data_IF_091703144602
#
_entry.id   IF_091703144602
#
_cell.length_a   1.000
_cell.length_b   1.000
_cell.length_c   1.000
_cell.angle_alpha   90.00
_cell.angle_beta   90.00
_cell.angle_gamma   90.00
#
_symmetry.space_group_name_H-M   'P 1'
#
loop_
_entity.id
_entity.type
_entity.pdbx_description
1 polymer ?
#
# COMPACT_ATOMS: atom_id res chain seq x y z
N UNK A 1 -12.14 -63.98 -8.99
CA UNK A 1 -11.53 -64.17 -9.94
C UNK A 1 -10.63 -63.51 -10.85
N UNK A 2 -9.83 -63.15 -10.95
CA UNK A 2 -8.73 -62.66 -12.01
C UNK A 2 -7.64 -62.05 -11.29
N UNK A 3 -6.59 -62.63 -11.20
CA UNK A 3 -5.39 -61.83 -10.88
C UNK A 3 -4.99 -61.10 -12.34
N UNK A 4 -4.25 -59.83 -12.02
CA UNK A 4 -3.24 -59.60 -12.49
C UNK A 4 -2.19 -58.16 -11.99
N UNK A 5 -1.07 -58.53 -11.39
CA UNK A 5 -0.77 -57.94 -10.41
C UNK A 5 0.71 -57.07 -11.81
N UNK A 6 0.46 -55.81 -11.28
CA UNK A 6 1.37 -54.83 -11.78
C UNK A 6 2.55 -54.33 -10.58
N UNK A 7 3.31 -54.98 -10.05
CA UNK A 7 4.72 -54.49 -9.15
C UNK A 7 5.08 -53.58 -9.96
N UNK A 8 4.99 -52.09 -10.29
CA UNK A 8 6.11 -51.10 -10.60
C UNK A 8 6.77 -50.59 -9.49
N UNK A 9 7.76 -51.13 -8.62
CA UNK A 9 9.55 -49.84 -8.60
C UNK A 9 9.03 -49.61 -7.55
N UNK A 10 9.20 -49.50 -6.45
CA UNK A 10 10.02 -49.14 -4.97
C UNK A 10 10.89 -47.84 -5.64
N UNK A 11 11.24 -47.01 -5.47
CA UNK A 11 11.97 -45.72 -5.55
C UNK A 11 12.07 -45.63 -4.37
N UNK A 12 12.82 -45.91 -3.14
CA UNK A 12 13.14 -44.87 -1.93
C UNK A 12 13.44 -44.16 -2.06
N UNK A 13 13.79 -43.37 -0.96
CA UNK A 13 14.31 -41.84 -0.63
C UNK A 13 15.46 -41.83 0.00
N UNK A 14 16.50 -41.39 -1.49
CA UNK A 14 18.10 -41.26 -1.05
C UNK A 14 18.26 -40.22 -0.17
N UNK A 15 17.70 -40.16 1.02
CA UNK A 15 18.50 -39.10 2.25
C UNK A 15 19.52 -39.55 2.80
N UNK A 16 21.04 -38.96 2.26
CA UNK A 16 21.89 -38.95 3.22
C UNK A 16 21.82 -38.90 4.53
N UNK A 17 22.44 -40.06 5.30
CA UNK A 17 22.41 -39.91 7.16
C UNK A 17 22.91 -38.99 7.46
N UNK A 18 23.11 -38.39 8.24
CA UNK A 18 23.28 -37.42 9.12
C UNK A 18 24.44 -37.91 10.23
N UNK A 19 25.43 -37.54 10.19
CA UNK A 19 26.32 -37.56 10.79
C UNK A 19 26.30 -37.54 12.52
N UNK A 20 26.73 -38.13 13.66
CA UNK A 20 26.40 -37.75 14.78
C UNK A 20 27.56 -37.15 15.23
N UNK A 21 27.94 -35.70 15.51
CA UNK A 21 29.47 -35.63 16.20
C UNK A 21 29.40 -35.56 17.58
N UNK A 22 30.20 -36.34 17.91
CA UNK A 22 31.34 -36.69 19.02
C UNK A 22 31.13 -35.48 20.32
N UNK A 23 30.44 -35.72 21.16
CA UNK A 23 30.35 -34.66 22.22
C UNK A 23 31.47 -34.64 23.32
N UNK A 24 32.56 -33.76 22.72
CA UNK A 24 33.54 -33.58 23.40
C UNK A 24 33.78 -32.44 24.74
N UNK A 25 33.84 -33.72 25.63
CA UNK A 25 33.77 -33.57 27.16
C UNK A 25 34.86 -32.68 27.82
N UNK A 26 34.67 -31.48 27.76
CA UNK A 26 35.71 -29.83 28.33
C UNK A 26 34.79 -29.97 30.00
N UNK A 27 36.14 -29.67 30.63
CA UNK A 27 36.37 -30.26 32.05
C UNK A 27 35.77 -29.10 32.60
N UNK A 28 35.50 -28.78 33.71
CA UNK A 28 34.92 -27.52 34.80
C UNK A 28 36.30 -26.73 35.04
N UNK A 29 35.94 -24.84 34.97
CA UNK A 29 36.86 -24.39 36.35
C UNK A 29 35.72 -23.63 36.85
N UNK A 30 35.77 -23.44 38.21
CA UNK A 30 36.13 -22.60 39.25
C UNK A 30 34.63 -21.90 39.66
N UNK A 31 34.20 -22.16 40.93
CA UNK A 31 33.38 -21.69 41.73
C UNK A 31 34.11 -19.95 41.94
N UNK A 32 32.84 -19.01 41.77
CA UNK A 32 32.90 -18.18 43.65
C UNK A 32 32.13 -16.81 42.91
N UNK A 33 31.66 -16.66 44.53
CA UNK A 33 30.81 -15.57 45.05
C UNK A 33 29.58 -15.01 44.07
N UNK A 34 28.68 -15.01 44.69
CA UNK A 34 27.09 -14.43 44.62
C UNK A 34 27.43 -12.56 44.56
N UNK A 35 26.45 -11.86 45.01
CA UNK A 35 25.05 -11.18 44.17
C UNK A 35 25.43 -10.12 44.33
N UNK A 36 24.59 -8.97 43.57
CA UNK A 36 24.38 -7.80 43.76
C UNK A 36 22.98 -7.60 42.31
N UNK A 37 22.03 -6.73 43.62
CA UNK A 37 21.08 -6.03 42.66
C UNK A 37 21.54 -4.71 42.19
N UNK A 38 21.17 -4.06 41.27
CA UNK A 38 19.72 -3.15 41.89
C UNK A 38 18.80 -2.77 41.09
N UNK A 39 17.99 -1.87 41.56
CA UNK A 39 16.82 -0.84 41.29
C UNK A 39 15.98 -1.20 39.90
N UNK A 40 14.78 -1.57 40.40
CA UNK A 40 13.72 -0.61 39.30
C UNK A 40 13.63 0.77 39.08
N UNK A 41 14.01 1.12 37.86
CA UNK A 41 13.36 2.70 37.51
C UNK A 41 12.11 2.59 36.50
N UNK A 42 10.96 2.90 37.22
CA UNK A 42 9.50 3.02 35.84
C UNK A 42 9.94 4.58 35.49
N UNK A 43 9.62 4.45 34.38
CA UNK A 43 9.53 5.66 33.39
C UNK A 43 8.67 5.80 32.23
N UNK A 44 7.30 5.84 32.82
CA UNK A 44 6.40 5.35 31.20
C UNK A 44 6.43 6.63 30.49
N UNK A 45 7.06 6.55 30.04
CA UNK A 45 6.12 8.05 28.69
C UNK A 45 4.97 7.27 27.83
N UNK A 46 3.89 7.81 28.31
CA UNK A 46 2.83 7.63 27.17
C UNK A 46 3.13 8.47 25.82
N UNK A 47 3.04 8.07 24.73
CA UNK A 47 3.09 8.68 23.84
C UNK A 47 1.46 7.97 22.95
N UNK A 48 0.19 8.41 22.90
CA UNK A 48 -0.86 8.40 21.66
C UNK A 48 0.07 8.64 20.32
N UNK A 49 -0.19 7.27 20.00
CA UNK A 49 -0.53 7.16 18.72
C UNK A 49 -1.33 6.20 18.29
N UNK A 50 -2.72 7.19 17.63
CA UNK A 50 -3.62 6.34 17.05
C UNK A 50 -2.84 5.54 15.50
N UNK A 51 -3.61 4.56 15.75
CA UNK A 51 -3.25 3.32 14.43
C UNK A 51 -4.78 4.03 14.32
N UNK A 52 -4.55 3.86 12.30
CA UNK A 52 -5.61 3.76 11.27
C UNK A 52 -5.38 2.03 10.99
N UNK A 53 -6.49 1.75 11.28
CA UNK A 53 -6.85 0.48 11.44
C UNK A 53 -8.01 0.01 9.50
N UNK A 54 -6.63 -0.70 8.44
CA UNK A 54 -7.22 -0.57 7.46
C UNK A 54 -7.92 -2.16 7.46
N UNK A 55 -9.21 -1.53 6.65
CA UNK A 55 -10.32 -2.27 6.54
C UNK A 55 -10.25 -3.59 5.59
N UNK A 56 -10.52 -4.42 5.50
CA UNK A 56 -10.57 -5.68 4.82
C UNK A 56 -12.21 -5.79 4.20
N UNK A 57 -11.70 -5.63 3.06
CA UNK A 57 -12.68 -5.55 1.66
C UNK A 57 -12.92 -7.22 1.33
N UNK A 58 -14.65 -6.84 1.52
CA UNK A 58 -14.61 -8.65 1.52
C UNK A 58 -15.41 -8.93 0.23
N UNK A 59 -14.99 -9.61 -0.63
CA UNK A 59 -15.53 -10.12 -2.05
C UNK A 59 -17.15 -10.66 -2.24
N UNK A 60 -17.46 -9.61 -2.96
CA UNK A 60 -19.16 -9.86 -3.44
C UNK A 60 -19.40 -11.63 -4.05
N UNK A 61 -19.62 -12.56 -3.15
CA UNK A 61 -20.34 -14.04 -3.49
C UNK A 61 -20.94 -13.66 -4.82
N UNK A 62 -20.90 -13.90 -5.91
CA UNK A 62 -21.77 -13.65 -7.27
C UNK A 62 -22.49 -15.27 -7.29
N UNK A 63 -23.70 -15.08 -7.04
CA UNK A 63 -24.87 -16.18 -6.85
C UNK A 63 -25.17 -16.69 -8.00
N UNK A 64 -25.04 -17.39 -8.93
CA UNK A 64 -25.52 -17.52 -10.43
C UNK A 64 -27.21 -18.60 -10.77
N UNK A 65 -27.79 -17.34 -11.20
CA UNK A 65 -29.43 -17.57 -11.70
C UNK A 65 -29.50 -18.76 -12.53
N UNK A 66 -29.72 -19.35 -11.70
CA UNK A 66 -30.95 -20.62 -12.70
C UNK A 66 -32.00 -20.19 -12.76
N UNK A 67 -32.69 -20.65 -14.36
CA UNK A 67 -33.54 -20.53 -14.23
C UNK A 67 -34.30 -21.59 -14.35
N UNK A 68 -35.88 -21.54 -13.85
CA UNK A 68 -36.48 -22.10 -14.10
C UNK A 68 -37.69 -22.57 -13.22
N UNK A 69 -39.25 -21.42 -14.08
CA UNK A 69 -40.46 -22.04 -13.88
C UNK A 69 -41.23 -22.31 -12.16
N UNK A 70 -42.92 -21.80 -13.15
CA UNK A 70 -44.43 -21.67 -12.15
C UNK A 70 -44.47 -22.63 -11.22
N UNK A 71 -45.07 -21.99 -10.52
CA UNK A 71 -46.51 -22.28 -9.72
C UNK A 71 -46.68 -21.21 -8.50
N UNK A 72 -47.90 -20.52 -8.51
CA UNK A 72 -48.76 -20.70 -8.31
C UNK A 72 -49.23 -20.55 -6.62
N UNK A 73 -50.20 -19.47 -5.94
CA UNK A 73 -50.52 -19.97 -4.49
C UNK A 73 -49.93 -19.52 -3.95
N UNK A 74 -50.56 -17.99 -3.39
CA UNK A 74 -51.28 -18.07 -1.94
C UNK A 74 -50.80 -18.13 -0.38
N UNK A 75 -50.61 -16.95 0.31
CA UNK A 75 -50.32 -16.44 1.33
C UNK A 75 -49.42 -16.38 1.98
N UNK A 76 -49.33 -15.31 3.22
CA UNK A 76 -48.70 -13.75 3.88
C UNK A 76 -48.79 -14.84 4.65
N UNK A 77 -48.04 -15.77 5.54
CA UNK A 77 -47.42 -16.04 7.36
C UNK A 77 -46.57 -14.89 7.61
N UNK A 78 -47.15 -13.67 8.27
CA UNK A 78 -46.22 -12.75 8.99
C UNK A 78 -45.77 -13.54 10.57
N UNK A 79 -44.99 -14.16 10.87
CA UNK A 79 -44.53 -14.76 12.32
C UNK A 79 -44.50 -13.48 13.23
N UNK A 80 -44.49 -12.79 14.35
CA UNK A 80 -44.27 -11.95 14.82
C UNK A 80 -42.86 -12.72 16.30
N UNK A 81 -42.22 -12.30 16.52
CA UNK A 81 -40.97 -12.56 17.64
C UNK A 81 -41.51 -11.90 18.99
N UNK A 82 -41.41 -12.70 19.88
CA UNK A 82 -42.06 -11.98 21.02
C UNK A 82 -40.54 -11.36 22.31
N UNK A 83 -40.70 -10.37 22.18
CA UNK A 83 -40.02 -9.37 22.94
C UNK A 83 -39.57 -10.00 24.59
N UNK A 84 -38.62 -10.61 25.05
CA UNK A 84 -38.74 -10.87 26.03
C UNK A 84 -37.50 -9.58 27.49
N UNK A 85 -38.01 -9.37 28.39
CA UNK A 85 -37.74 -8.84 29.62
C UNK A 85 -36.49 -8.87 30.00
N UNK A 86 -35.67 -8.56 30.48
CA UNK A 86 -34.55 -8.68 30.88
C UNK A 86 -35.09 -8.70 32.68
N UNK A 87 -34.98 -10.00 33.45
CA UNK A 87 -34.99 -10.21 34.43
C UNK A 87 -33.98 -10.26 35.64
N UNK A 88 -34.68 -9.67 36.38
CA UNK A 88 -33.43 -9.01 38.08
C UNK A 88 -32.80 -10.32 38.51
N UNK A 89 -32.03 -9.98 39.20
CA UNK A 89 -31.37 -10.12 40.92
C UNK A 89 -31.86 -11.31 41.38
N UNK A 90 -30.36 -12.15 41.51
CA UNK A 90 -30.51 -12.63 43.32
C UNK A 90 -28.89 -13.07 43.58
N UNK A 91 -28.26 -12.99 44.06
CA UNK A 91 -27.42 -13.51 45.30
C UNK A 91 -27.31 -15.20 45.10
N UNK A 92 -25.65 -15.66 45.86
CA UNK A 92 -24.69 -14.03 45.94
C UNK A 92 -23.42 -15.10 46.84
N UNK A 93 -22.09 -15.05 46.53
CA UNK A 93 -21.20 -15.61 47.91
C UNK A 93 -20.10 -14.39 48.33
N UNK A 94 -20.05 -13.93 49.46
CA UNK A 94 -18.64 -13.08 49.85
C UNK A 94 -17.45 -14.50 50.60
N UNK A 95 -16.37 -14.16 50.89
CA UNK A 95 -16.27 -13.57 51.57
C UNK A 95 -15.15 -12.24 51.49
N UNK A 96 -14.63 -11.62 51.65
CA UNK A 96 -13.79 -10.40 52.77
C UNK A 96 -12.47 -10.44 52.67
N UNK A 97 -12.05 -9.11 53.13
CA UNK A 97 -11.66 -7.75 53.80
C UNK A 97 -10.36 -6.96 53.60
N UNK A 98 -10.33 -6.54 54.08
CA UNK A 98 -9.24 -5.22 53.83
C UNK A 98 -8.31 -4.63 52.75
N UNK A 99 -8.16 -3.35 53.26
CA UNK A 99 -7.75 -2.24 53.68
C UNK A 99 -7.79 -0.91 53.03
N UNK A 100 -8.58 0.00 53.29
CA UNK A 100 -8.22 1.38 53.55
C UNK A 100 -6.90 2.09 54.03
N UNK A 101 -6.04 3.08 52.96
CA UNK A 101 -6.28 4.60 53.83
C UNK A 101 -6.58 4.94 53.04
N UNK A 102 -7.09 6.18 53.22
CA UNK A 102 -7.27 8.47 53.12
C UNK A 102 -5.77 8.51 53.41
N UNK A 103 -5.35 9.91 52.01
CA UNK A 103 -4.99 10.94 52.45
C UNK A 103 -5.52 11.83 51.68
N UNK A 104 -5.65 13.28 52.25
CA UNK A 104 -6.06 14.30 52.06
C UNK A 104 -4.84 15.24 50.90
N UNK A 105 -5.30 15.84 50.08
CA UNK A 105 -4.08 17.49 49.75
C UNK A 105 -4.80 17.96 49.06
N UNK A 106 -6.07 19.23 48.69
CA UNK A 106 -5.57 20.13 48.75
C UNK A 106 -4.42 20.83 47.92
N UNK A 107 -4.79 21.03 46.44
CA UNK A 107 -3.77 21.62 45.71
C UNK A 107 -4.46 22.81 44.42
N UNK A 108 -4.77 24.07 44.76
CA UNK A 108 -5.40 24.80 43.87
C UNK A 108 -4.34 25.50 43.28
N UNK A 109 -4.01 25.17 41.47
CA UNK A 109 -3.29 26.02 40.68
C UNK A 109 -3.73 26.57 39.39
N UNK A 110 -4.10 27.66 39.31
CA UNK A 110 -4.67 28.83 38.46
C UNK A 110 -3.71 29.05 37.19
N UNK A 111 -3.98 28.35 36.03
CA UNK A 111 -3.42 29.24 35.01
C UNK A 111 -3.45 30.35 34.31
N UNK A 112 -2.65 31.34 33.92
CA UNK A 112 -3.30 32.32 33.77
C UNK A 112 -3.47 32.58 31.83
N UNK A 113 -4.33 32.72 31.10
CA UNK A 113 -4.48 33.31 30.44
C UNK A 113 -4.27 34.30 29.64
N UNK A 114 -3.36 34.32 28.36
CA UNK A 114 -2.84 35.61 27.70
C UNK A 114 -3.39 36.82 27.42
N UNK A 115 -2.92 37.90 27.25
CA UNK A 115 -4.08 38.80 26.87
C UNK A 115 -3.68 39.63 25.65
N UNK A 116 -3.89 39.64 24.53
CA UNK A 116 -4.32 40.11 23.45
C UNK A 116 -4.37 41.77 23.37
N UNK A 117 -3.17 42.71 23.49
CA UNK A 117 -3.66 43.86 23.10
C UNK A 117 -3.67 44.44 21.46
N UNK A 118 -5.44 44.98 21.42
CA UNK A 118 -5.40 45.66 19.80
C UNK A 118 -5.22 46.76 19.77
N UNK A 119 -3.85 47.67 19.15
CA UNK A 119 -3.50 48.74 18.64
C UNK A 119 -5.12 49.64 18.01
N UNK A 120 -5.61 50.49 18.67
CA UNK A 120 -6.67 51.86 17.63
C UNK A 120 -5.51 52.10 16.66
N UNK A 121 -6.10 52.55 15.57
CA UNK A 121 -6.28 53.67 14.68
C UNK A 121 -5.74 55.34 15.02
N UNK A 122 -5.13 56.21 14.64
CA UNK A 122 -5.15 57.73 14.29
C UNK A 122 -6.14 57.89 13.49
N UNK A 123 -6.90 58.90 14.33
CA UNK A 123 -7.90 59.63 13.68
C UNK A 123 -7.12 61.12 13.21
N UNK A 124 -7.72 62.07 12.10
CA UNK A 124 -7.10 63.20 11.39
C UNK A 124 -7.27 64.06 12.80
N UNK A 125 -6.06 64.89 12.41
CA UNK A 125 -6.31 66.29 13.13
C UNK A 125 -5.52 67.25 12.43
N UNK A 126 -5.98 68.62 11.92
CA UNK A 126 -6.09 69.70 11.00
C UNK A 126 -4.88 70.76 11.96
N UNK A 127 -4.80 71.41 11.19
CA UNK A 127 -4.53 72.81 11.26
C UNK A 127 -3.41 73.49 11.30
N UNK A 128 -3.10 74.75 10.16
CA UNK A 128 -1.86 76.12 10.06
C UNK A 128 -0.60 76.30 10.21
N UNK A 129 -0.54 77.22 9.12
CA UNK A 129 0.80 77.88 8.65
C UNK A 129 1.41 78.31 9.72
N UNK A 130 3.19 78.43 9.74
CA UNK A 130 3.48 79.50 9.04
C UNK A 130 5.30 79.53 8.83
N UNK A 131 5.86 80.28 7.55
CA UNK A 131 6.53 81.15 7.23
C UNK A 131 8.06 80.11 6.83
N UNK A 132 8.88 80.23 5.82
CA UNK A 132 9.67 80.17 5.03
C UNK A 132 11.56 80.62 5.86
N UNK A 133 12.37 80.76 5.91
CA UNK A 133 12.60 80.04 4.59
C UNK A 133 14.45 78.76 4.52
N UNK A 134 13.91 78.39 3.24
CA UNK A 134 15.39 78.13 2.57
C UNK A 134 16.38 77.27 2.67
N UNK A 135 16.43 76.35 1.89
CA UNK A 135 17.77 75.78 1.32
C UNK A 135 18.90 74.56 2.46
N UNK A 136 18.48 74.30 3.44
CA UNK A 136 19.31 73.43 4.04
C UNK A 136 18.54 71.83 4.09
N UNK A 137 17.41 72.01 3.75
CA UNK A 137 16.18 70.79 4.28
C UNK A 137 16.45 69.85 2.54
N UNK A 138 16.73 70.38 1.69
CA UNK A 138 16.68 70.00 0.63
C UNK A 138 17.77 68.72 0.21
N UNK A 139 18.83 69.03 1.10
CA UNK A 139 19.62 67.70 1.04
C UNK A 139 20.01 66.52 1.89
N UNK A 140 19.17 67.24 2.85
CA UNK A 140 18.66 66.18 3.70
C UNK A 140 17.47 65.54 3.76
N UNK A 141 16.97 65.67 2.69
CA UNK A 141 15.17 65.19 2.65
C UNK A 141 15.75 64.34 1.25
N UNK A 142 16.22 64.20 0.54
CA UNK A 142 16.55 63.86 -0.29
C UNK A 142 17.56 62.74 -0.65
N UNK A 143 18.47 62.36 0.51
CA UNK A 143 19.08 61.56 1.54
C UNK A 143 18.32 60.40 2.35
N UNK A 144 16.88 61.02 2.98
CA UNK A 144 16.29 60.28 3.64
C UNK A 144 15.02 59.54 2.51
N UNK A 145 15.12 60.04 1.66
CA UNK A 145 13.93 59.99 0.15
C UNK A 145 14.50 58.78 -0.51
N UNK A 146 16.04 58.64 -0.48
CA UNK A 146 17.11 57.68 -1.36
C UNK A 146 17.17 56.37 -0.37
N UNK A 147 17.45 56.35 1.06
CA UNK A 147 17.26 55.17 1.85
C UNK A 147 16.04 54.68 2.49
N UNK A 148 15.07 55.79 2.20
CA UNK A 148 13.67 54.90 2.60
C UNK A 148 12.65 54.92 1.23
N UNK A 149 13.05 55.23 0.49
CA UNK A 149 12.58 54.48 -1.16
C UNK A 149 13.05 53.02 -1.19
N UNK A 150 14.62 52.36 -0.56
CA UNK A 150 14.87 51.17 -0.47
C UNK A 150 14.28 50.21 0.48
N UNK A 151 14.07 51.01 1.39
CA UNK A 151 13.04 50.36 2.87
C UNK A 151 11.53 49.76 2.43
N UNK A 152 10.95 50.79 1.43
CA UNK A 152 9.91 50.36 1.26
C UNK A 152 9.77 49.92 0.09
N UNK A 153 10.55 49.50 -0.65
CA UNK A 153 10.61 48.11 -1.96
C UNK A 153 10.70 47.10 -1.00
N UNK A 154 11.82 47.13 -0.33
CA UNK A 154 11.90 45.46 0.59
C UNK A 154 10.67 45.26 1.40
N UNK A 155 10.08 45.91 2.10
CA UNK A 155 9.18 45.79 2.58
C UNK A 155 7.54 45.43 1.47
N UNK A 156 7.53 45.87 0.53
CA UNK A 156 6.80 45.69 -0.31
C UNK A 156 6.79 44.10 -0.85
N UNK A 157 8.12 44.07 -1.16
CA UNK A 157 8.83 42.88 -1.69
C UNK A 157 8.21 41.34 -0.52
N UNK A 158 8.43 41.64 1.11
CA UNK A 158 8.16 41.04 2.21
C UNK A 158 7.10 40.96 2.12
N UNK A 159 6.37 41.64 1.81
CA UNK A 159 4.64 41.89 1.98
C UNK A 159 3.98 40.88 0.86
N UNK A 160 3.95 41.10 -0.28
CA UNK A 160 4.21 40.17 -1.96
C UNK A 160 4.82 38.48 -0.99
N UNK A 161 5.73 38.32 -1.12
CA UNK A 161 6.43 37.33 -0.51
C UNK A 161 5.34 36.70 0.59
N UNK A 162 5.11 37.20 1.83
CA UNK A 162 4.13 36.91 2.77
C UNK A 162 2.51 36.65 1.87
N UNK A 163 2.16 37.16 1.14
CA UNK A 163 0.84 36.85 0.16
C UNK A 163 0.87 35.60 -0.25
N UNK A 164 2.00 35.19 -0.90
CA UNK A 164 1.95 34.18 -1.73
C UNK A 164 2.39 33.29 -1.35
N UNK A 165 3.30 32.89 0.07
CA UNK A 165 2.91 32.16 0.85
C UNK A 165 1.54 31.55 1.88
N UNK A 166 1.23 32.92 1.98
CA UNK A 166 -0.41 32.35 2.88
C UNK A 166 -1.22 31.88 1.48
N UNK A 167 -1.27 32.37 0.43
CA UNK A 167 -2.06 32.06 -0.76
C UNK A 167 -1.29 30.36 -1.02
N UNK A 168 -0.14 29.85 -0.68
CA UNK A 168 -0.02 28.47 -1.34
C UNK A 168 -0.31 27.79 0.61
N UNK A 169 -0.07 28.21 1.35
CA UNK A 169 -0.61 27.18 2.39
C UNK A 169 -2.55 27.19 2.25
N UNK A 170 -3.16 27.91 1.80
CA UNK A 170 -4.19 28.18 1.25
C UNK A 170 -4.91 27.25 0.97
N UNK A 171 -3.99 26.81 -0.33
CA UNK A 171 -4.30 25.84 -1.70
C UNK A 171 -4.03 24.88 -0.81
N UNK A 172 -2.66 24.68 -0.41
CA UNK A 172 -2.56 22.62 0.43
C UNK A 172 -3.53 22.75 1.60
N UNK A 173 -4.07 23.33 1.87
CA UNK A 173 -5.33 23.21 2.87
C UNK A 173 -6.68 22.73 2.22
N UNK A 174 -7.04 23.64 1.43
CA UNK A 174 -7.90 23.36 0.22
C UNK A 174 -7.65 21.94 -0.33
N UNK A 175 -6.35 21.66 -1.04
CA UNK A 175 -6.20 19.85 -1.34
C UNK A 175 -6.48 19.31 -0.84
N UNK A 176 -5.83 19.20 1.29
CA UNK A 176 -6.08 18.85 1.89
C UNK A 176 -7.63 18.48 2.58
N UNK A 177 -8.13 19.37 2.21
CA UNK A 177 -9.87 19.19 2.46
C UNK A 177 -10.35 18.53 1.53
N UNK A 178 -9.95 18.12 0.49
CA UNK A 178 -10.67 17.65 -1.02
C UNK A 178 -9.78 16.42 -0.64
N UNK A 179 -8.96 16.07 -0.31
CA UNK A 179 -8.14 14.62 -0.35
C UNK A 179 -9.15 14.19 0.99
N UNK A 180 -9.80 15.03 1.78
CA UNK A 180 -10.58 13.91 3.18
C UNK A 180 -11.88 13.81 2.53
N UNK A 181 -12.58 13.68 1.25
CA UNK A 181 -13.63 13.68 0.76
C UNK A 181 -13.22 12.27 -0.54
N UNK A 182 -12.76 11.49 0.06
CA UNK A 182 -12.18 10.46 -0.73
C UNK A 182 -13.55 9.25 -1.20
N UNK A 183 -13.27 8.59 -1.90
CA UNK A 183 -14.12 7.79 -2.38
C UNK A 183 -14.62 6.47 -0.89
N UNK A 184 -14.08 6.04 -0.23
CA UNK A 184 -14.50 5.47 1.09
C UNK A 184 -15.15 6.09 2.27
N UNK A 185 -14.90 7.33 2.31
CA UNK A 185 -16.09 8.38 3.03
C UNK A 185 -17.31 8.34 2.19
N UNK A 186 -16.78 8.70 1.10
CA UNK A 186 -18.49 8.71 0.20
C UNK A 186 -18.98 7.69 0.21
N UNK A 187 -18.48 6.04 0.19
CA UNK A 187 -19.14 4.93 0.24
C UNK A 187 -19.50 4.63 1.92
N UNK A 188 -19.06 4.79 2.99
CA UNK A 188 -19.45 5.52 4.02
C UNK A 188 -20.54 5.91 4.24
N UNK A 189 -20.96 7.01 3.82
CA UNK A 189 -21.94 7.72 3.59
C UNK A 189 -23.25 7.31 2.98
N UNK A 190 -22.90 6.98 1.98
CA UNK A 190 -23.81 5.78 0.94
C UNK A 190 -24.57 4.90 2.02
N UNK A 191 -23.68 4.04 2.53
CA UNK A 191 -23.76 2.82 3.34
C UNK A 191 -24.84 3.92 4.61
N UNK A 192 -24.17 4.57 5.19
CA UNK A 192 -24.92 4.84 6.42
C UNK A 192 -26.89 5.53 5.84
N UNK A 193 -27.21 6.05 4.92
CA UNK A 193 -28.07 6.81 4.03
C UNK A 193 -28.87 5.21 4.03
N UNK A 194 -28.40 4.01 3.46
CA UNK A 194 -28.98 2.86 3.31
C UNK A 194 -29.51 2.02 4.46
N UNK A 195 -28.34 2.21 5.59
CA UNK A 195 -29.21 1.96 6.95
C UNK A 195 -30.00 2.63 7.50
N UNK A 196 -29.94 3.84 7.13
CA UNK A 196 -31.18 4.54 7.76
C UNK A 196 -32.42 4.63 7.28
N UNK A 197 -32.54 4.46 6.10
CA UNK A 197 -33.85 3.81 5.16
C UNK A 197 -34.35 2.63 5.87
N UNK A 198 -33.55 1.58 5.78
CA UNK A 198 -33.75 0.28 6.12
C UNK A 198 -34.37 0.56 7.34
N UNK A 199 -34.21 1.13 8.53
CA UNK A 199 -34.60 1.51 9.69
C UNK A 199 -35.84 2.27 9.64
N UNK A 200 -35.89 2.82 8.88
CA UNK A 200 -36.87 3.83 8.90
C UNK A 200 -38.35 2.69 8.59
N UNK A 201 -37.92 1.98 7.63
CA UNK A 201 -38.92 1.22 6.85
C UNK A 201 -39.42 0.13 7.71
N UNK A 202 -38.33 -0.28 8.43
CA UNK A 202 -38.93 -0.94 9.35
C UNK A 202 -39.63 -0.60 10.59
N UNK A 203 -38.88 0.74 11.32
CA UNK A 203 -40.05 1.54 12.03
C UNK A 203 -41.42 1.61 11.27
N UNK A 204 -41.49 2.18 10.52
CA UNK A 204 -42.92 2.15 9.78
C UNK A 204 -43.54 0.80 9.46
N UNK A 205 -43.06 -0.45 9.21
CA UNK A 205 -43.70 -1.80 9.94
C UNK A 205 -44.33 -1.80 10.92
N UNK A 206 -43.52 -1.76 11.24
CA UNK A 206 -43.79 -2.22 13.27
C UNK A 206 -44.81 -1.30 13.83
N UNK A 207 -44.69 0.07 13.21
CA UNK A 207 -45.70 1.17 13.51
C UNK A 207 -47.38 0.55 12.88
N UNK A 208 -47.48 -0.10 11.52
CA UNK A 208 -48.45 -0.61 10.76
C UNK A 208 -48.84 -1.44 11.54
N UNK A 209 -48.10 -2.64 12.06
CA UNK A 209 -48.51 -3.69 13.04
C UNK A 209 -48.50 -4.03 13.83
N UNK A 210 -48.34 -2.84 14.92
CA UNK A 210 -48.76 -2.10 16.32
C UNK A 210 -49.99 -1.73 15.61
N UNK A 211 -49.93 -0.82 14.94
CA UNK A 211 -51.39 -0.03 14.55
C UNK A 211 -52.85 -1.58 14.31
N UNK A 212 -52.42 -2.02 13.77
CA UNK A 212 -52.87 -3.35 13.40
C UNK A 212 -53.40 -4.23 14.08
N UNK A 213 -52.44 -4.31 15.29
CA UNK A 213 -52.97 -5.12 16.67
C UNK A 213 -53.93 -4.77 17.55
N UNK A 214 -53.17 -3.09 17.77
CA UNK A 214 -54.21 -2.12 18.35
C UNK A 214 -55.43 -1.89 17.81
N UNK A 215 -55.95 -2.27 16.60
CA UNK A 215 -57.42 -2.17 16.26
C UNK A 215 -57.94 -3.87 16.25
N UNK A 216 -57.28 -4.61 16.37
CA UNK A 216 -57.64 -6.05 16.41
C UNK A 216 -58.12 -6.89 18.21
N UNK A 217 -57.10 -5.68 19.04
CA UNK A 217 -57.40 -6.51 20.35
C UNK A 217 -58.58 -5.92 20.91
N UNK A 218 -59.25 -4.60 20.91
CA UNK A 218 -60.50 -4.82 21.08
C UNK A 218 -61.61 -6.10 20.95
N UNK A 219 -61.53 -6.44 19.56
CA UNK A 219 -62.29 -7.63 19.01
C UNK A 219 -61.84 -9.21 19.94
N UNK A 220 -60.37 -8.77 20.22
CA UNK A 220 -60.25 -9.71 21.80
C UNK A 220 -60.26 -9.56 22.81
N UNK A 221 -60.82 -8.51 23.36
CA UNK A 221 -60.88 -8.05 24.65
C UNK A 221 -62.08 -8.10 25.21
N UNK A 222 -63.30 -7.68 24.22
CA UNK A 222 -64.50 -7.68 24.62
C UNK A 222 -65.34 -9.02 24.46
N UNK A 223 -64.77 -10.48 25.23
CA UNK A 223 -65.33 -11.28 25.82
C UNK A 223 -66.52 -11.75 25.59
N UNK A 224 -67.59 -11.18 24.67
CA UNK A 224 -69.33 -12.23 24.40
C UNK A 224 -69.32 -12.30 23.18
N UNK A 225 -68.73 -13.18 22.54
CA UNK A 225 -69.26 -13.75 21.48
C UNK A 225 -68.38 -14.90 21.56
N UNK A 226 -69.00 -15.96 22.43
CA UNK A 226 -68.17 -17.61 22.13
C UNK A 226 -68.38 -18.22 20.64
N UNK A 227 -67.32 -17.11 20.07
CA UNK A 227 -67.36 -18.33 18.56
C UNK A 227 -66.23 -19.32 19.56
N UNK A 228 -67.07 -20.21 20.00
CA UNK A 228 -66.36 -21.53 19.74
C UNK A 228 -65.53 -22.12 18.47
N UNK A 229 -64.88 -21.74 18.28
CA UNK A 229 -63.56 -22.44 17.32
C UNK A 229 -63.40 -23.64 17.44
N UNK A 230 -63.98 -24.60 17.69
CA UNK A 230 -64.00 -25.75 17.78
C UNK A 230 -62.97 -26.31 16.52
N UNK A 231 -61.82 -25.95 16.45
CA UNK A 231 -60.66 -26.58 16.19
C UNK A 231 -61.12 -27.93 16.05
N UNK A 232 -61.13 -28.54 15.27
CA UNK A 232 -61.33 -30.45 14.78
C UNK A 232 -60.44 -30.56 15.43
N UNK A 233 -59.97 -32.25 16.35
CA UNK A 233 -59.00 -32.52 16.67
C UNK A 233 -58.04 -33.19 15.74
N UNK A 234 -58.67 -32.39 13.82
CA UNK A 234 -57.65 -32.87 13.11
C UNK A 234 -56.97 -31.29 12.79
N UNK A 235 -58.06 -30.33 12.81
CA UNK A 235 -56.87 -29.14 12.77
C UNK A 235 -55.56 -29.18 13.56
N UNK A 236 -55.90 -29.21 15.03
CA UNK A 236 -55.37 -29.36 16.95
C UNK A 236 -54.07 -30.47 16.06
N UNK A 237 -53.91 -31.89 15.37
CA UNK A 237 -53.03 -32.42 15.19
C UNK A 237 -52.32 -31.94 13.69
N UNK A 238 -53.08 -31.66 12.97
CA UNK A 238 -52.38 -30.59 11.93
C UNK A 238 -51.04 -29.43 12.35
N UNK A 239 -51.76 -28.68 13.14
CA UNK A 239 -51.13 -27.47 13.81
C UNK A 239 -49.91 -27.76 14.37
N UNK A 240 -50.12 -28.78 15.19
CA UNK A 240 -49.36 -29.85 16.26
C UNK A 240 -47.94 -30.27 15.39
N UNK A 241 -48.26 -31.24 14.53
CA UNK A 241 -47.41 -31.81 13.11
C UNK A 241 -46.78 -30.51 12.23
N UNK A 242 -47.21 -29.27 12.22
CA UNK A 242 -46.58 -28.37 11.49
C UNK A 242 -45.12 -27.94 12.54
N UNK A 243 -45.97 -27.52 13.71
CA UNK A 243 -45.32 -26.86 15.01
C UNK A 243 -44.00 -28.00 15.16
N UNK A 244 -43.83 -29.50 15.00
CA UNK A 244 -42.85 -29.94 15.88
C UNK A 244 -41.75 -30.11 14.49
N UNK A 245 -42.38 -29.88 13.10
CA UNK A 245 -41.48 -29.64 11.92
C UNK A 245 -41.12 -28.14 11.92
N UNK A 246 -41.55 -27.23 12.57
CA UNK A 246 -40.77 -26.42 12.70
C UNK A 246 -39.94 -25.95 13.74
N UNK A 247 -40.19 -26.55 14.78
CA UNK A 247 -38.95 -27.05 16.03
C UNK A 247 -37.82 -27.69 15.38
N UNK A 248 -37.99 -28.45 14.68
CA UNK A 248 -36.99 -29.36 14.34
C UNK A 248 -36.25 -28.40 12.92
N UNK A 249 -36.60 -27.96 12.35
CA UNK A 249 -36.61 -26.65 11.56
C UNK A 249 -35.27 -25.51 12.32
N UNK A 250 -35.85 -25.02 13.21
CA UNK A 250 -35.28 -24.15 14.26
C UNK A 250 -34.04 -24.56 14.78
N UNK A 251 -34.13 -26.25 15.32
CA UNK A 251 -32.97 -26.55 15.87
C UNK A 251 -31.77 -27.30 15.12
N UNK A 252 -32.01 -27.35 13.55
CA UNK A 252 -31.03 -27.81 13.03
C UNK A 252 -30.11 -26.35 12.56
N UNK A 253 -30.94 -25.28 12.23
CA UNK A 253 -30.37 -23.84 11.88
C UNK A 253 -29.64 -23.37 12.92
N UNK A 254 -30.42 -23.99 14.61
CA UNK A 254 -29.38 -23.64 15.57
C UNK A 254 -27.92 -24.09 16.20
N UNK A 255 -28.04 -25.25 15.38
CA UNK A 255 -27.01 -26.34 15.77
C UNK A 255 -25.78 -25.92 13.99
N UNK A 256 -26.53 -25.63 13.42
CA UNK A 256 -25.82 -24.94 11.72
C UNK A 256 -24.73 -23.61 12.30
N UNK A 257 -25.38 -22.48 12.76
CA UNK A 257 -25.03 -21.26 13.45
C UNK A 257 -24.07 -21.04 15.01
N UNK A 258 -24.44 -22.69 15.66
CA UNK A 258 -23.48 -22.92 16.70
C UNK A 258 -22.01 -23.54 16.46
N UNK A 259 -22.18 -24.33 15.01
CA UNK A 259 -20.77 -24.94 14.59
C UNK A 259 -20.39 -23.67 13.66
N UNK A 260 -20.95 -22.59 12.86
CA UNK A 260 -19.91 -21.74 12.26
C UNK A 260 -19.72 -20.38 13.39
N UNK A 261 -20.14 -20.23 14.32
CA UNK A 261 -19.68 -19.65 15.50
C UNK A 261 -18.03 -20.38 16.39
N UNK A 262 -18.39 -21.52 16.13
CA UNK A 262 -16.82 -22.18 16.84
C UNK A 262 -15.89 -21.83 15.79
N UNK A 263 -16.42 -21.73 14.11
CA UNK A 263 -15.32 -22.41 13.20
C UNK A 263 -14.68 -20.51 13.13
N UNK A 264 -15.76 -19.47 13.51
CA UNK A 264 -15.42 -18.09 13.66
C UNK A 264 -14.02 -17.91 14.47
N UNK A 265 -14.93 -18.64 16.10
CA UNK A 265 -13.91 -18.68 17.15
C UNK A 265 -12.84 -18.70 17.18
N UNK A 266 -12.70 -20.03 16.48
CA UNK A 266 -11.21 -20.70 16.13
C UNK A 266 -10.33 -19.88 15.40
N UNK A 267 -11.04 -18.93 14.11
CA UNK A 267 -10.61 -18.38 13.38
C UNK A 267 -9.70 -16.75 14.26
N UNK A 268 -10.79 -16.83 15.26
CA UNK A 268 -9.68 -15.09 16.07
C UNK A 268 -9.00 -15.50 16.45
N UNK A 269 -9.00 -17.03 17.82
CA UNK A 269 -8.14 -17.39 17.73
C UNK A 269 -6.64 -17.68 17.38
N UNK A 270 -6.80 -18.35 15.97
CA UNK A 270 -5.38 -18.37 14.87
C UNK A 270 -4.86 -16.40 15.18
N UNK A 271 -5.78 -15.73 14.31
CA UNK A 271 -5.26 -14.40 14.06
C UNK A 271 -4.57 -13.68 15.11
N UNK A 272 -5.48 -13.63 16.37
CA UNK A 272 -4.58 -13.39 17.72
C UNK A 272 -3.83 -13.76 17.79
N UNK A 273 -2.93 -15.42 17.69
CA UNK A 273 -1.64 -15.53 17.51
C UNK A 273 -1.15 -15.22 16.97
N UNK A 274 -0.79 -15.45 15.67
CA UNK A 274 -0.23 -14.59 14.25
C UNK A 274 -0.17 -13.19 15.08
N UNK A 275 -1.11 -12.54 15.40
CA UNK A 275 -0.97 -10.76 15.84
C UNK A 275 0.54 -10.50 16.79
N UNK A 276 0.23 -11.55 17.92
CA UNK A 276 1.25 -12.16 18.75
C UNK A 276 2.43 -12.63 18.29
N UNK A 277 2.68 -12.81 17.77
CA UNK A 277 3.81 -13.92 16.82
C UNK A 277 4.71 -12.34 16.30
N UNK A 278 3.93 -11.77 15.38
CA UNK A 278 4.57 -10.61 14.72
C UNK A 278 4.89 -9.41 15.57
N UNK A 279 4.44 -9.38 16.86
CA UNK A 279 4.89 -8.46 17.52
C UNK A 279 5.92 -8.92 18.52
N UNK A 280 5.92 -9.99 18.59
CA UNK A 280 7.51 -10.92 19.08
C UNK A 280 8.66 -10.44 18.24
N UNK A 281 8.02 -11.06 16.78
CA UNK A 281 8.96 -10.57 16.12
C UNK A 281 9.68 -9.08 15.74
N UNK A 282 8.72 -8.02 15.20
CA UNK A 282 8.62 -6.61 15.56
C UNK A 282 9.84 -6.35 16.87
N UNK A 283 9.56 -6.60 17.93
CA UNK A 283 10.17 -6.51 19.09
C UNK A 283 11.79 -6.84 18.91
N UNK A 284 11.40 -8.27 18.25
CA UNK A 284 12.97 -9.05 18.30
C UNK A 284 14.02 -7.72 16.89
N UNK A 285 13.23 -7.65 16.33
CA UNK A 285 14.34 -6.85 15.34
C UNK A 285 14.30 -5.49 15.72
N UNK A 286 13.52 -4.86 16.38
CA UNK A 286 13.74 -3.55 17.27
C UNK A 286 15.05 -3.78 18.41
N UNK A 287 15.11 -4.50 19.08
CA UNK A 287 16.26 -5.01 20.02
C UNK A 287 17.03 -5.20 19.09
N UNK A 288 17.21 -6.01 17.93
CA UNK A 288 18.25 -6.37 16.64
C UNK A 288 19.29 -4.73 16.26
N UNK A 289 18.21 -3.83 15.58
CA UNK A 289 18.55 -2.82 15.40
C UNK A 289 19.12 -1.75 16.21
N UNK A 290 18.49 -1.71 17.56
CA UNK A 290 18.93 -0.90 18.79
C UNK A 290 20.43 -1.70 19.46
N UNK A 291 20.71 -2.91 19.24
CA UNK A 291 22.04 -3.62 19.29
C UNK A 291 22.98 -3.09 18.50
N UNK A 292 22.52 -3.16 17.37
CA UNK A 292 23.30 -2.67 16.14
C UNK A 292 23.93 -1.03 16.27
N UNK A 293 22.93 -0.15 16.46
CA UNK A 293 23.40 1.27 16.60
C UNK A 293 23.91 1.58 17.82
N UNK A 294 23.86 0.62 19.20
CA UNK A 294 24.99 0.92 20.08
C UNK A 294 26.12 0.09 20.06
N UNK A 295 26.45 -0.25 18.83
CA UNK A 295 27.75 -0.63 18.54
C UNK A 295 28.87 0.43 18.02
N UNK A 296 29.19 1.72 18.61
CA UNK A 296 30.01 2.49 18.20
C UNK A 296 31.14 2.52 17.55
N UNK A 297 31.62 1.01 17.59
CA UNK A 297 33.05 0.55 17.25
C UNK A 297 33.23 0.07 15.85
N UNK A 298 31.91 -0.10 14.96
CA UNK A 298 31.91 0.45 13.76
C UNK A 298 31.99 1.78 13.49
N UNK A 299 33.00 2.05 13.08
CA UNK A 299 33.44 3.13 12.55
C UNK A 299 31.80 3.14 10.67
N UNK A 300 31.75 4.11 10.99
CA UNK A 300 30.78 4.70 9.94
C UNK A 300 31.82 4.12 8.87
N UNK A 301 32.02 3.04 7.90
CA UNK A 301 32.15 3.07 6.79
C UNK A 301 31.72 4.62 5.65
N UNK A 302 32.83 5.19 5.88
CA UNK A 302 32.81 6.85 5.28
C UNK A 302 33.41 6.39 3.46
N UNK A 303 32.47 6.96 2.81
CA UNK A 303 33.14 6.23 1.42
C UNK A 303 33.07 5.82 0.71
N UNK A 304 31.43 4.35 0.33
CA UNK A 304 30.92 3.66 -1.00
C UNK A 304 29.77 4.59 -0.80
N UNK A 305 29.95 5.78 -1.35
CA UNK A 305 28.36 6.31 -1.77
C UNK A 305 28.38 5.70 -3.39
N UNK A 306 28.10 5.00 -3.58
CA UNK A 306 27.58 4.29 -4.92
C UNK A 306 26.90 3.15 -5.02
N UNK A 307 25.60 3.67 -5.48
CA UNK A 307 24.24 2.61 -5.22
C UNK A 307 23.34 2.64 -3.96
N UNK A 308 23.02 4.10 -3.16
CA UNK A 308 22.00 4.04 -2.32
C UNK A 308 20.35 4.31 -3.57
N UNK A 309 20.31 3.74 -4.16
CA UNK A 309 19.08 3.62 -5.41
C UNK A 309 18.57 2.45 -5.63
N UNK A 310 19.70 1.14 -5.73
CA UNK A 310 19.75 0.17 -5.60
C UNK A 310 19.31 -0.86 -4.81
N UNK A 311 18.57 -0.69 -3.75
CA UNK A 311 18.48 -2.01 -3.00
C UNK A 311 17.38 -1.50 -2.39
N UNK A 312 16.14 -2.22 -3.88
CA UNK A 312 14.61 -2.58 -3.28
C UNK A 312 14.59 -4.29 -3.56
N UNK A 313 15.72 -4.47 -4.16
CA UNK A 313 15.67 -6.00 -4.43
C UNK A 313 16.75 -7.06 -2.91
N UNK A 314 16.56 -6.81 -2.33
CA UNK A 314 17.38 -6.72 -0.70
C UNK A 314 18.56 -7.76 -1.27
N UNK A 315 19.62 -7.29 -0.89
CA UNK A 315 20.42 -8.76 -0.87
C UNK A 315 20.77 -10.29 -0.73
N UNK A 316 19.95 -9.80 -2.54
CA UNK A 316 20.22 -11.44 -3.27
C UNK A 316 21.61 -11.64 -3.04
N UNK A 317 20.91 -12.98 -2.84
CA UNK A 317 22.27 -14.54 -2.53
C UNK A 317 23.29 -13.98 -3.71
N UNK A 318 25.04 -14.40 -3.18
CA UNK A 318 25.96 -14.13 -4.33
C UNK A 318 25.68 -15.20 -5.33
N UNK A 319 24.98 -15.71 -5.30
CA UNK A 319 24.51 -16.53 -6.65
C UNK A 319 23.79 -15.43 -7.96
N UNK A 320 23.04 -14.55 -7.44
CA UNK A 320 22.14 -13.94 -8.29
C UNK A 320 23.87 -12.65 -9.11
N UNK A 321 24.06 -12.48 -8.49
CA UNK A 321 24.87 -11.61 -8.74
C UNK A 321 25.99 -12.61 -10.12
N UNK A 322 26.55 -13.45 -9.85
CA UNK A 322 26.94 -13.98 -10.94
C UNK A 322 26.39 -14.77 -12.14
N UNK A 323 25.28 -15.06 -11.12
CA UNK A 323 24.11 -15.40 -12.68
C UNK A 323 23.98 -14.32 -13.88
N UNK A 324 23.67 -13.04 -13.04
CA UNK A 324 23.27 -11.35 -13.88
C UNK A 324 24.80 -11.55 -15.01
N UNK A 325 25.53 -11.66 -13.69
CA UNK A 325 27.09 -11.50 -14.95
C UNK A 325 27.43 -12.42 -16.01
N UNK A 326 27.20 -13.38 -15.71
CA UNK A 326 26.70 -14.87 -16.91
C UNK A 326 26.30 -14.25 -17.78
N UNK A 327 24.75 -13.49 -17.46
CA UNK A 327 23.65 -13.26 -18.63
C UNK A 327 24.40 -11.83 -19.55
N UNK A 328 25.10 -10.93 -18.76
CA UNK A 328 25.66 -10.09 -19.38
C UNK A 328 26.74 -10.24 -20.59
N UNK A 329 27.39 -11.50 -20.27
CA UNK A 329 28.91 -12.22 -20.73
C UNK A 329 28.41 -12.87 -22.06
N UNK A 330 26.77 -13.45 -21.76
CA UNK A 330 26.13 -14.11 -22.87
C UNK A 330 25.57 -12.98 -23.94
N UNK A 331 24.92 -12.29 -23.90
CA UNK A 331 23.95 -11.44 -24.14
C UNK A 331 24.67 -10.04 -25.16
N UNK A 332 25.94 -9.71 -23.98
CA UNK A 332 26.56 -8.45 -24.46
C UNK A 332 25.02 -6.81 -24.15
N UNK A 333 24.23 -7.79 -22.91
CA UNK A 333 23.16 -6.92 -22.91
C UNK A 333 23.16 -6.26 -21.51
N UNK A 334 23.30 -5.55 -20.99
CA UNK A 334 23.46 -4.36 -19.65
C UNK A 334 22.36 -3.80 -19.07
N UNK A 335 21.40 -4.66 -18.18
CA UNK A 335 20.76 -3.96 -17.15
C UNK A 335 21.09 -2.93 -16.37
N UNK A 336 21.33 -1.41 -16.52
CA UNK A 336 21.76 -0.61 -15.74
C UNK A 336 20.04 -0.07 -14.58
N UNK A 337 19.14 0.32 -15.08
CA UNK A 337 18.02 0.37 -14.05
C UNK A 337 16.53 -0.14 -14.34
N UNK A 338 16.09 -0.30 -13.40
CA UNK A 338 15.01 -0.98 -13.56
C UNK A 338 13.80 -0.34 -12.62
N UNK A 339 12.76 0.34 -13.23
CA UNK A 339 11.75 1.26 -12.90
C UNK A 339 10.12 0.35 -13.01
N UNK A 340 9.39 1.15 -12.17
CA UNK A 340 7.62 0.51 -11.90
C UNK A 340 6.88 1.64 -11.87
N UNK A 341 6.79 1.93 -13.65
CA UNK A 341 5.50 3.41 -13.92
C UNK A 341 4.18 2.47 -13.81
N UNK A 342 3.19 3.50 -13.06
CA UNK A 342 2.07 3.07 -13.16
C UNK A 342 1.52 3.25 -14.64
N UNK A 343 1.05 1.80 -14.96
CA UNK A 343 0.45 2.00 -16.18
C UNK A 343 -0.98 2.81 -16.47
N UNK A 344 -0.80 3.58 -17.91
CA UNK A 344 -1.92 4.95 -17.67
C UNK A 344 -3.27 4.41 -18.26
N UNK A 345 -3.37 2.70 -18.47
CA UNK A 345 -4.38 2.14 -18.92
C UNK A 345 -5.20 1.61 -18.21
N UNK A 346 -4.24 1.29 -17.19
CA UNK A 346 -5.46 0.48 -16.03
C UNK A 346 -4.84 0.50 -14.51
N UNK A 347 -5.42 1.00 -13.93
CA UNK A 347 -4.98 1.67 -12.52
C UNK A 347 -4.01 0.14 -11.24
N UNK A 348 -4.63 -1.15 -11.40
CA UNK A 348 -3.74 -1.81 -10.62
C UNK A 348 -2.22 -2.70 -11.52
N UNK A 349 -2.13 -2.19 -12.65
CA UNK A 349 -0.97 -2.64 -13.46
C UNK A 349 0.18 -1.58 -13.63
N UNK A 350 1.20 -2.52 -13.20
CA UNK A 350 3.06 -1.44 -13.42
C UNK A 350 3.27 -2.18 -14.59
N UNK A 351 3.50 -1.23 -15.64
CA UNK A 351 4.92 -0.96 -16.51
C UNK A 351 5.82 -1.44 -16.02
N UNK A 352 6.56 -2.05 -16.66
CA UNK A 352 8.50 -2.48 -15.93
C UNK A 352 9.10 -1.67 -17.07
N UNK A 353 9.96 -0.61 -16.84
CA UNK A 353 11.05 -0.05 -17.80
C UNK A 353 12.39 -0.56 -17.49
N UNK A 354 12.96 -1.14 -18.11
CA UNK A 354 14.31 -1.63 -18.00
C UNK A 354 15.50 -0.25 -18.71
N UNK A 355 16.33 0.34 -18.61
CA UNK A 355 17.34 0.63 -19.06
C UNK A 355 18.21 -0.04 -19.60
N UNK A 356 18.88 -0.19 -20.90
CA UNK A 356 19.35 -0.98 -21.18
C UNK A 356 20.24 -0.62 -21.59
N UNK A 357 21.86 -0.96 -22.10
CA UNK A 357 23.13 -0.95 -22.81
C UNK A 357 23.26 -2.22 -23.34
N UNK A 358 23.58 -2.26 -24.75
CA UNK A 358 23.99 -3.38 -25.73
C UNK A 358 25.20 -2.56 -26.06
N UNK A 359 26.13 -3.37 -26.30
CA UNK A 359 27.78 -3.66 -26.24
C UNK A 359 28.25 -4.33 -27.46
N UNK A 360 28.50 -3.66 -28.55
CA UNK A 360 29.05 -5.00 -29.75
C UNK A 360 30.82 -5.11 -29.38
N UNK A 361 30.40 -6.31 -29.52
CA UNK A 361 32.02 -6.84 -29.53
C UNK A 361 32.31 -7.76 -31.18
N UNK A 362 33.35 -6.93 -31.59
CA UNK A 362 33.93 -7.49 -32.42
C UNK A 362 34.28 -8.94 -32.28
N UNK A 363 34.03 -10.32 -33.10
CA UNK A 363 34.39 -11.35 -33.26
C UNK A 363 36.07 -11.46 -33.80
N UNK A 364 36.49 -10.16 -34.77
CA UNK A 364 38.04 -10.16 -35.49
C UNK A 364 38.88 -9.58 -35.09
N UNK A 365 38.37 -8.73 -34.07
CA UNK A 365 39.92 -8.08 -33.29
C UNK A 365 39.36 -8.65 -31.86
N UNK A 366 39.21 -9.44 -31.21
CA UNK A 366 39.11 -10.03 -29.61
C UNK A 366 40.52 -9.67 -28.95
N UNK A 367 40.31 -8.15 -28.77
CA UNK A 367 41.48 -7.54 -27.77
C UNK A 367 41.94 -6.20 -27.56
N UNK A 368 41.80 -5.63 -28.69
CA UNK A 368 41.85 -4.19 -28.61
C UNK A 368 41.76 -3.62 -27.48
N UNK A 369 42.01 -3.18 -26.52
CA UNK A 369 41.49 -2.12 -25.48
C UNK A 369 41.04 -0.80 -26.19
N UNK A 370 41.51 -0.39 -27.18
CA UNK A 370 41.53 0.61 -27.83
C UNK A 370 40.05 0.93 -28.90
N UNK A 371 39.64 -0.36 -29.37
CA UNK A 371 38.78 -0.36 -29.70
C UNK A 371 37.34 -0.27 -29.49
N UNK A 372 37.20 1.35 -29.23
CA UNK A 372 35.77 1.64 -28.43
C UNK A 372 34.26 0.94 -29.09
N UNK A 373 34.40 0.20 -28.50
CA UNK A 373 33.32 -0.92 -29.04
C UNK A 373 31.60 0.16 -28.98
N UNK A 374 31.59 -0.14 -30.29
CA UNK A 374 30.07 0.57 -30.23
C UNK A 374 28.97 0.32 -29.48
N UNK A 375 28.46 0.92 -28.75
CA UNK A 375 27.12 0.84 -27.78
C UNK A 375 25.85 1.57 -27.98
N UNK A 376 24.92 0.89 -27.66
CA UNK A 376 23.36 1.47 -27.90
C UNK A 376 23.05 1.51 -26.55
N UNK A 377 22.23 2.75 -26.00
CA UNK A 377 21.47 2.92 -25.09
C UNK A 377 19.66 3.32 -25.67
N UNK A 378 19.62 2.47 -24.72
CA UNK A 378 18.04 2.46 -25.36
C UNK A 378 17.21 1.76 -23.94
N UNK A 379 15.86 2.24 -23.69
CA UNK A 379 14.81 1.54 -22.70
C UNK A 379 14.14 0.68 -23.35
N UNK A 380 13.33 -0.43 -22.81
CA UNK A 380 12.58 -1.58 -23.18
C UNK A 380 11.06 -1.09 -21.82
N UNK A 381 10.07 -0.66 -22.46
CA UNK A 381 8.76 -0.71 -21.53
C UNK A 381 7.91 -2.06 -21.60
N UNK A 382 7.56 -3.37 -21.08
CA UNK A 382 7.11 -4.19 -20.82
C UNK A 382 5.98 -3.59 -20.32
N UNK A 383 4.88 -4.18 -21.51
CA UNK A 383 3.52 -3.29 -21.85
C UNK A 383 2.87 -4.47 -22.01
N UNK A 384 0.98 -4.41 -21.65
CA UNK A 384 0.23 -5.41 -22.15
C UNK A 384 -0.71 -4.22 -23.55
N UNK A 385 -0.81 -5.09 -24.55
CA UNK A 385 -1.59 -4.62 -25.70
C UNK A 385 -3.02 -4.71 -26.05
N UNK A 386 -3.80 -4.19 -26.19
CA UNK A 386 -4.98 -4.76 -26.36
C UNK A 386 -4.92 -5.54 -27.70
N UNK A 387 -5.07 -6.70 -28.26
CA UNK A 387 -5.02 -7.19 -29.67
C UNK A 387 -6.58 -7.28 -30.18
N UNK A 388 -6.41 -7.04 -31.57
CA UNK A 388 -8.26 -6.85 -32.01
C UNK A 388 -8.95 -8.15 -31.62
N UNK A 389 -8.59 -8.96 -30.79
CA UNK A 389 -9.41 -10.24 -30.33
C UNK A 389 -9.54 -9.37 -29.08
N UNK A 390 -9.91 -8.67 -28.49
CA UNK A 390 -9.95 -8.06 -27.19
C UNK A 390 -9.03 -9.17 -25.94
N UNK A 391 -7.85 -9.57 -26.17
CA UNK A 391 -7.02 -10.27 -25.66
C UNK A 391 -6.00 -9.32 -25.38
N UNK A 392 -4.80 -9.14 -24.12
CA UNK A 392 -4.21 -8.68 -23.88
C UNK A 392 -2.99 -9.66 -24.24
N UNK A 393 -2.05 -8.70 -25.39
CA UNK A 393 -0.90 -9.46 -25.67
C UNK A 393 0.48 -8.72 -24.99
N UNK A 394 1.34 -9.65 -24.91
CA UNK A 394 2.41 -8.92 -24.08
C UNK A 394 3.38 -8.16 -25.10
N UNK A 395 3.76 -6.91 -25.09
CA UNK A 395 4.28 -6.01 -25.60
C UNK A 395 5.55 -5.70 -25.42
N UNK A 396 6.38 -4.85 -26.06
CA UNK A 396 7.59 -4.27 -25.54
C UNK A 396 7.94 -3.15 -26.19
N UNK A 397 7.84 -2.18 -26.03
CA UNK A 397 8.11 -0.77 -26.65
C UNK A 397 9.14 -0.11 -26.18
N UNK A 398 10.21 0.23 -27.45
CA UNK A 398 11.79 0.11 -27.62
C UNK A 398 11.37 1.82 -27.35
N UNK A 399 12.65 2.26 -27.04
CA UNK A 399 12.62 3.35 -27.42
C UNK A 399 14.36 3.96 -26.93
N UNK A 400 14.54 4.52 -28.19
CA UNK A 400 16.76 4.33 -28.16
C UNK A 400 16.50 6.11 -26.99
N UNK A 401 17.85 6.05 -26.49
CA UNK A 401 19.07 7.19 -25.67
C UNK A 401 19.94 7.21 -26.16
N UNK A 402 19.91 8.53 -25.48
CA UNK A 402 21.20 9.33 -26.19
C UNK A 402 21.89 9.37 -27.52
N UNK A 403 21.36 9.07 -28.26
CA UNK A 403 21.08 9.38 -29.91
C UNK A 403 21.86 10.51 -30.43
N UNK A 404 21.36 11.46 -29.78
CA UNK A 404 22.00 13.22 -29.69
C UNK A 404 23.70 13.10 -29.86
N UNK A 405 24.43 11.94 -28.67
CA UNK A 405 25.78 12.08 -28.87
C UNK A 405 26.57 11.18 -29.68
N UNK A 406 25.79 10.47 -30.28
CA UNK A 406 26.62 9.93 -31.53
C UNK A 406 26.21 10.77 -32.61
N UNK A 407 27.55 9.56 -33.72
CA UNK A 407 27.91 10.75 -35.03
C UNK A 407 26.74 10.90 -35.42
N UNK A 408 26.40 11.31 -36.49
CA UNK A 408 24.89 11.35 -37.22
C UNK A 408 25.00 10.38 -38.49
N UNK A 409 26.55 9.87 -38.99
CA UNK A 409 26.96 8.60 -39.92
C UNK A 409 25.82 7.38 -39.14
N UNK A 410 25.99 6.75 -37.83
CA UNK A 410 26.07 6.09 -36.91
C UNK A 410 24.07 6.12 -36.92
N UNK A 411 23.98 6.92 -36.59
CA UNK A 411 22.20 7.31 -36.35
C UNK A 411 21.57 6.99 -37.95
N UNK A 412 22.36 7.36 -38.55
CA UNK A 412 21.31 7.19 -40.00
C UNK A 412 21.40 5.59 -40.34
N UNK A 413 22.85 4.93 -40.28
CA UNK A 413 23.08 3.47 -40.33
C UNK A 413 22.02 2.88 -39.10
N UNK A 414 21.47 2.93 -38.24
CA UNK A 414 20.30 2.64 -37.42
C UNK A 414 19.35 2.15 -37.72
N UNK A 415 19.12 2.76 -38.89
CA UNK A 415 17.52 2.52 -39.96
C UNK A 415 16.49 2.70 -38.84
N UNK A 416 15.35 1.62 -38.63
CA UNK A 416 14.46 1.46 -38.07
C UNK A 416 14.74 1.73 -36.40
N UNK A 417 15.84 1.25 -36.25
CA UNK A 417 16.26 1.37 -34.60
C UNK A 417 16.52 3.11 -34.02
N UNK A 418 16.77 4.33 -34.52
CA UNK A 418 16.86 5.41 -34.82
C UNK A 418 15.40 5.57 -33.42
N UNK A 419 14.70 5.24 -33.80
CA UNK A 419 13.09 5.74 -33.73
C UNK A 419 12.23 4.80 -32.36
N UNK A 420 12.03 5.32 -31.31
CA UNK A 420 10.66 4.23 -30.47
C UNK A 420 9.99 3.12 -31.74
N UNK A 421 9.69 2.21 -31.02
CA UNK A 421 8.45 1.55 -31.92
C UNK A 421 8.21 0.19 -30.98
N UNK A 422 7.05 -0.31 -31.11
CA UNK A 422 6.51 -1.45 -30.52
C UNK A 422 6.76 -2.98 -30.98
N UNK A 423 7.10 -4.32 -30.26
CA UNK A 423 6.98 -5.43 -30.72
C UNK A 423 6.35 -6.38 -29.75
N UNK A 424 5.92 -7.55 -30.49
CA UNK A 424 5.23 -8.43 -29.33
C UNK A 424 6.87 -9.21 -28.63
N UNK A 425 5.75 -9.06 -27.38
CA UNK A 425 7.48 -9.77 -26.53
C UNK A 425 8.11 -11.27 -27.05
N UNK A 426 7.47 -12.27 -28.12
CA UNK A 426 7.86 -13.07 -28.61
C UNK A 426 9.29 -12.88 -29.46
N UNK A 427 9.07 -11.73 -30.37
CA UNK A 427 9.68 -11.20 -31.08
C UNK A 427 11.20 -10.64 -30.33
N UNK A 428 11.08 -10.65 -29.10
CA UNK A 428 12.28 -9.87 -28.34
C UNK A 428 13.76 -11.05 -28.96
N UNK A 429 13.95 -12.19 -29.09
CA UNK A 429 14.90 -12.39 -29.43
C UNK A 429 15.53 -12.31 -30.93
N UNK A 430 14.67 -11.90 -32.11
CA UNK A 430 14.70 -11.40 -33.32
C UNK A 430 15.31 -9.85 -33.18
N UNK A 431 14.90 -8.95 -32.08
CA UNK A 431 15.58 -7.75 -32.21
C UNK A 431 16.84 -7.57 -31.49
N UNK A 432 17.09 -8.50 -30.56
CA UNK A 432 18.47 -8.71 -29.95
C UNK A 432 19.39 -8.86 -31.03
N UNK A 433 18.98 -9.80 -31.95
CA UNK A 433 19.85 -10.21 -33.62
C UNK A 433 19.72 -9.48 -34.37
N UNK A 434 18.91 -8.59 -34.91
CA UNK A 434 18.97 -7.04 -35.32
C UNK A 434 19.65 -6.55 -34.82
N UNK A 435 19.54 -5.74 -33.56
CA UNK A 435 20.85 -4.87 -33.01
C UNK A 435 22.16 -5.36 -32.99
N UNK A 436 22.36 -7.08 -33.08
CA UNK A 436 23.69 -6.81 -33.25
C UNK A 436 24.27 -7.22 -34.45
N UNK A 437 23.14 -7.60 -36.00
CA UNK A 437 23.78 -7.53 -37.29
C UNK A 437 23.62 -6.21 -37.63
N UNK A 438 23.02 -4.90 -36.92
CA UNK A 438 22.96 -3.48 -37.59
C UNK A 438 24.39 -3.17 -36.83
N UNK A 439 24.33 -3.25 -35.73
CA UNK A 439 25.73 -2.78 -35.15
C UNK A 439 26.97 -3.24 -35.74
N UNK A 440 27.13 -4.68 -36.35
CA UNK A 440 28.29 -5.25 -36.72
C UNK A 440 28.32 -4.55 -38.03
N UNK A 441 27.78 -4.11 -38.94
CA UNK A 441 27.63 -3.57 -40.22
C UNK A 441 28.45 -2.57 -40.34
N UNK A 442 27.50 -1.69 -39.23
CA UNK A 442 28.17 -0.20 -39.13
C UNK A 442 29.82 0.12 -38.53
N UNK A 443 30.37 -0.94 -37.90
CA UNK A 443 31.85 -1.17 -37.40
C UNK A 443 32.76 -1.82 -38.88
N UNK A 444 31.81 -2.54 -40.04
CA UNK A 444 33.04 -2.96 -40.70
C UNK A 444 32.84 -1.99 -42.16
N UNK A 445 32.02 -1.04 -41.82
CA UNK A 445 31.44 -0.31 -43.15
C UNK A 445 33.14 1.11 -42.82
N UNK A 446 33.21 1.64 -41.73
CA UNK A 446 34.08 2.31 -41.25
C UNK A 446 35.48 1.64 -41.58
N UNK A 447 35.98 0.51 -41.40
CA UNK A 447 37.21 0.01 -41.53
C UNK A 447 37.44 -0.50 -43.47
N UNK A 448 36.96 -0.62 -43.70
CA UNK A 448 36.49 -1.05 -45.08
C UNK A 448 36.99 0.26 -46.13
N UNK A 449 36.97 1.68 -45.99
CA UNK A 449 37.27 2.56 -47.02
C UNK A 449 38.60 3.51 -47.21
N UNK A 450 39.60 2.76 -46.03
CA UNK A 450 40.76 3.88 -45.72
C UNK A 450 41.86 2.69 -46.07
N UNK A 451 41.75 1.70 -47.26
CA UNK A 451 42.80 1.21 -47.05
C UNK A 451 42.74 0.58 -48.78
N UNK A 452 42.22 0.93 -49.85
CA UNK A 452 42.62 0.92 -50.35
C UNK A 452 43.12 2.03 -52.16
N UNK A 453 43.34 3.23 -52.21
CA UNK A 453 43.94 4.29 -52.63
C UNK A 453 45.61 3.97 -52.73
N UNK A 454 46.43 3.49 -51.84
CA UNK A 454 47.93 3.92 -52.03
C UNK A 454 48.85 2.95 -52.47
N UNK A 455 48.83 2.07 -53.09
CA UNK A 455 49.79 1.10 -53.82
C UNK A 455 49.57 0.75 -55.31
N UNK A 456 50.01 1.61 -55.97
CA UNK A 456 49.94 0.93 -57.59
C UNK A 456 50.33 1.51 -58.45
N UNK A 457 51.71 2.67 -57.91
CA UNK A 457 52.66 3.02 -58.68
C UNK A 457 53.67 2.66 -59.06
N UNK A 458 53.72 1.41 -60.09
CA UNK A 458 55.00 1.17 -60.11
C UNK A 458 55.84 2.30 -61.01
N UNK A 459 56.91 2.18 -60.34
CA UNK A 459 58.34 2.79 -60.75
C UNK A 459 58.71 1.99 -62.27
N UNK A 460 58.78 2.79 -62.95
CA UNK A 460 59.60 1.77 -64.30
C UNK A 460 60.61 2.58 -64.21
N UNK A 461 61.87 1.74 -64.13
CA UNK A 461 63.59 1.70 -64.01
C UNK A 461 63.73 1.13 -65.72
N UNK A 462 64.12 2.54 -65.97
CA UNK A 462 65.15 2.54 -67.73
C UNK A 462 66.62 2.10 -67.50
#
# INVERSE_FOLDING_TARGET
MSDDSLDLGGLGPTTPAANPRMARKAQGRSAVAGPSKPASKTGGQKKNVMSSSSGDEEHPVVVPDDDSTNNDDGEEAVTQVPLRKPQTARRGKKPSVNGVPRVKGKGKARAPSPKMTRPPSPEVLDDSDEDRPVQVAAVINSAIESNSGGEVKRLRRELTEARERADKYSKQLEELFAIRHTEPEHLLTEYRKQSDSKMEAQDALIRELTSNLAKKEPLIREGKTSVLHLMTREAVEEEKETLERDVQRYKGRMEVCDRDLKEKDKKILEQEQTIKDLRVELQAEIDRANNLAKDPRRPPGSAQRNNRGQTVLGAQEPKHGATIKFYEDVTNLLITNVRNEKCSKRDKEEDWILTCIYTYVDEDSPGDPDSNGKSLNFNLRLCHELNEGNEYADAILYSPLELDKETEEFVNQLDFLSGPFTFPRRQLPVFIRTINNTIGKTTQEEEGEAADDDDDDVQMIE
#
